data_IF_704217080049
#
_entry.id   IF_704217080049
#
_cell.length_a   1.000
_cell.length_b   1.000
_cell.length_c   1.000
_cell.angle_alpha   90.00
_cell.angle_beta   90.00
_cell.angle_gamma   90.00
#
_symmetry.space_group_name_H-M   'P 1'
#
loop_
_entity.id
_entity.type
_entity.pdbx_description
1 polymer ?
#
# COMPACT_ATOMS: atom_id res chain seq x y z
N UNK A 1 41.94 20.42 50.42
CA UNK A 1 42.15 19.82 49.02
C UNK A 1 41.05 19.49 49.17
N UNK A 2 39.82 20.07 48.46
CA UNK A 2 38.58 19.76 48.13
C UNK A 2 38.08 18.82 46.60
N UNK A 3 37.94 17.29 46.75
CA UNK A 3 37.79 17.03 46.14
C UNK A 3 36.35 16.78 45.13
N UNK A 4 36.02 17.76 44.28
CA UNK A 4 34.66 17.90 43.39
C UNK A 4 34.37 16.99 43.21
N UNK A 5 33.38 15.60 43.50
CA UNK A 5 32.66 14.52 42.74
C UNK A 5 32.11 14.94 41.65
N UNK A 6 32.40 15.49 40.27
CA UNK A 6 31.47 15.25 39.08
C UNK A 6 30.45 13.91 38.71
N UNK A 7 29.26 14.60 39.19
CA UNK A 7 28.12 13.98 39.07
C UNK A 7 27.91 13.02 37.86
N UNK A 8 28.83 12.09 37.34
CA UNK A 8 28.10 11.47 35.87
C UNK A 8 27.01 11.72 35.17
N UNK A 9 26.20 12.39 34.86
CA UNK A 9 24.87 12.55 34.24
C UNK A 9 24.86 11.24 33.52
N UNK A 10 24.68 9.93 33.65
CA UNK A 10 23.67 8.95 32.88
C UNK A 10 22.56 9.44 32.16
N UNK A 11 22.86 10.29 31.18
CA UNK A 11 22.02 10.68 30.32
C UNK A 11 21.44 9.18 28.91
N UNK A 12 20.30 8.54 29.26
CA UNK A 12 20.52 7.22 27.98
C UNK A 12 19.92 7.58 26.78
N UNK A 13 19.94 9.20 27.04
CA UNK A 13 19.96 9.95 25.71
C UNK A 13 20.84 9.20 24.37
N UNK A 14 19.52 8.41 23.25
CA UNK A 14 20.45 7.82 22.02
C UNK A 14 20.66 9.38 21.50
N UNK A 15 21.45 9.58 21.10
CA UNK A 15 22.48 10.60 20.89
C UNK A 15 22.02 10.84 18.97
N UNK A 16 21.21 11.79 18.59
CA UNK A 16 21.07 12.09 17.36
C UNK A 16 22.12 12.63 16.53
N UNK A 17 22.21 11.91 15.81
CA UNK A 17 23.14 12.41 14.21
C UNK A 17 22.75 13.94 13.45
N UNK A 18 23.94 14.79 12.78
CA UNK A 18 23.14 15.57 12.41
C UNK A 18 22.37 15.65 11.23
N UNK A 19 22.65 14.73 10.82
CA UNK A 19 21.33 14.20 9.35
C UNK A 19 20.15 14.29 10.33
N UNK A 20 19.60 13.20 11.22
CA UNK A 20 18.49 13.17 12.30
C UNK A 20 17.90 14.49 12.55
N UNK A 21 18.74 15.51 12.96
CA UNK A 21 18.33 16.65 13.45
C UNK A 21 17.55 17.48 12.36
N UNK A 22 18.75 17.31 11.27
CA UNK A 22 17.78 18.12 10.08
C UNK A 22 16.41 17.57 9.65
N UNK A 23 16.43 16.53 9.62
CA UNK A 23 15.10 15.60 9.32
C UNK A 23 14.46 15.54 10.20
N UNK A 24 14.28 15.34 11.63
CA UNK A 24 13.34 15.90 12.36
C UNK A 24 13.07 17.49 12.31
N UNK A 25 13.97 18.10 12.33
CA UNK A 25 13.23 19.75 12.05
C UNK A 25 12.69 20.18 10.96
N UNK A 26 13.10 19.69 9.63
CA UNK A 26 11.65 19.74 8.40
C UNK A 26 11.09 18.91 8.40
N UNK A 27 10.71 17.95 8.72
CA UNK A 27 9.54 16.74 8.75
C UNK A 27 9.13 16.62 9.94
N UNK A 28 9.06 16.68 11.01
CA UNK A 28 8.38 16.20 12.54
C UNK A 28 8.36 16.93 13.36
N UNK A 29 9.01 18.17 13.48
CA UNK A 29 9.04 19.01 14.60
C UNK A 29 7.68 20.00 14.04
N UNK A 30 6.58 20.05 14.94
CA UNK A 30 5.42 20.74 15.09
C UNK A 30 5.87 22.33 14.88
N UNK A 31 5.21 22.93 13.88
CA UNK A 31 5.29 24.45 13.38
C UNK A 31 3.73 25.13 13.50
N UNK A 32 3.76 25.85 13.79
CA UNK A 32 2.85 26.55 13.60
C UNK A 32 2.37 27.31 11.77
N UNK A 33 1.15 27.55 11.61
CA UNK A 33 1.04 28.29 10.12
C UNK A 33 1.88 29.27 9.73
N UNK A 34 2.76 29.99 10.44
CA UNK A 34 3.55 30.59 10.40
C UNK A 34 5.12 30.60 10.07
N UNK A 35 4.93 28.73 10.89
CA UNK A 35 6.72 28.33 10.29
C UNK A 35 6.99 28.49 11.79
N UNK A 36 6.72 28.76 12.35
CA UNK A 36 7.39 29.11 13.63
C UNK A 36 7.46 28.14 14.86
N UNK A 37 8.41 26.85 15.50
CA UNK A 37 8.76 26.21 16.04
C UNK A 37 7.28 26.20 17.19
N UNK A 38 6.69 25.27 17.55
CA UNK A 38 6.17 24.46 18.73
C UNK A 38 6.11 24.09 19.41
N UNK A 39 7.19 22.42 18.89
CA UNK A 39 8.28 21.96 19.94
C UNK A 39 9.43 22.35 19.59
N UNK A 40 9.55 22.91 20.96
CA UNK A 40 11.06 23.25 21.43
C UNK A 40 12.40 22.71 21.01
N UNK A 41 12.35 21.38 21.21
CA UNK A 41 13.13 20.51 20.71
C UNK A 41 13.01 18.97 20.84
N UNK A 42 13.68 17.92 20.37
CA UNK A 42 13.38 16.63 20.25
C UNK A 42 12.16 16.04 21.65
N UNK A 43 13.07 16.38 22.79
CA UNK A 43 11.85 16.27 24.07
C UNK A 43 10.76 16.79 23.70
N UNK A 44 10.18 17.49 23.58
CA UNK A 44 8.90 18.14 23.75
C UNK A 44 7.96 17.42 22.73
N UNK A 45 8.50 17.15 21.02
CA UNK A 45 8.53 15.90 20.24
C UNK A 45 7.50 14.81 21.05
N UNK A 46 8.61 13.89 21.85
CA UNK A 46 8.19 12.72 22.60
C UNK A 46 7.31 13.28 23.58
N UNK A 47 7.05 14.29 24.55
CA UNK A 47 6.14 14.79 24.82
C UNK A 47 4.67 14.67 24.76
N UNK A 48 4.81 15.56 23.91
CA UNK A 48 3.55 15.76 22.89
C UNK A 48 2.83 14.22 21.95
N UNK A 49 3.81 13.38 21.81
CA UNK A 49 3.51 12.16 21.33
C UNK A 49 2.94 11.18 22.16
N UNK A 50 3.86 11.08 23.50
CA UNK A 50 3.57 10.32 24.15
C UNK A 50 2.28 10.90 25.23
N UNK A 51 2.04 12.16 25.19
CA UNK A 51 0.71 12.54 25.82
C UNK A 51 -0.29 12.29 24.88
N UNK A 52 -0.56 12.37 23.46
CA UNK A 52 -1.25 12.22 22.64
C UNK A 52 -1.65 10.73 22.91
N UNK A 53 -0.63 9.63 22.46
CA UNK A 53 -0.71 8.10 22.71
C UNK A 53 -1.77 8.11 24.35
N UNK A 54 -0.91 8.01 25.27
CA UNK A 54 -1.47 8.32 26.68
C UNK A 54 -2.94 8.45 26.68
N UNK A 55 -3.29 9.37 26.37
CA UNK A 55 -4.74 10.29 26.04
C UNK A 55 -5.51 9.10 25.57
N UNK A 56 -5.60 7.87 24.72
CA UNK A 56 -6.50 6.70 24.19
C UNK A 56 -6.55 5.57 25.44
N UNK A 57 -5.93 5.62 26.57
CA UNK A 57 -6.00 4.69 27.54
C UNK A 57 -6.87 5.32 28.91
N UNK A 58 -7.55 6.73 28.52
CA UNK A 58 -8.85 6.85 29.20
C UNK A 58 -8.22 6.90 30.77
N UNK A 59 -8.87 6.22 31.85
CA UNK A 59 -8.66 6.37 33.32
C UNK A 59 -7.03 6.12 33.11
N UNK A 60 -6.46 5.50 32.50
CA UNK A 60 -5.05 4.54 32.98
C UNK A 60 -3.46 5.54 32.07
N UNK A 61 -4.15 6.81 31.77
CA UNK A 61 -3.89 7.93 30.60
C UNK A 61 -2.23 8.50 32.06
N UNK A 62 -2.68 8.71 33.19
CA UNK A 62 -0.94 8.86 33.80
C UNK A 62 -0.27 7.59 34.01
N UNK A 63 -0.96 6.07 34.21
CA UNK A 63 -0.16 5.45 34.35
C UNK A 63 0.71 4.87 32.80
N UNK A 64 0.57 5.17 31.66
CA UNK A 64 1.02 4.62 30.47
C UNK A 64 1.58 6.32 30.17
N UNK A 65 1.48 7.43 30.51
CA UNK A 65 2.70 8.20 29.76
C UNK A 65 3.76 8.64 29.78
N UNK A 66 4.11 8.39 31.35
CA UNK A 66 5.55 7.93 31.24
C UNK A 66 6.33 6.48 30.70
N UNK A 67 5.49 5.94 30.49
CA UNK A 67 5.82 4.36 29.52
C UNK A 67 6.48 4.77 28.06
N UNK A 68 5.07 5.67 27.56
CA UNK A 68 5.22 5.98 26.69
C UNK A 68 6.79 7.00 26.20
N UNK A 69 6.51 7.91 26.85
CA UNK A 69 7.72 8.65 26.92
C UNK A 69 9.27 8.45 26.92
N UNK A 70 9.36 7.04 28.11
CA UNK A 70 10.35 6.57 28.37
C UNK A 70 10.97 5.86 27.19
N UNK A 71 9.81 5.24 25.83
CA UNK A 71 9.90 4.12 25.33
C UNK A 71 10.74 5.39 24.00
N UNK A 72 10.14 6.19 23.77
CA UNK A 72 10.57 7.08 22.71
C UNK A 72 12.07 7.76 22.77
N UNK A 73 12.19 7.87 24.81
CA UNK A 73 13.19 8.56 24.69
C UNK A 73 14.58 7.42 24.71
N UNK A 74 14.37 6.19 24.72
CA UNK A 74 14.85 5.10 24.73
C UNK A 74 14.92 4.58 23.43
N UNK A 75 14.73 4.80 22.34
CA UNK A 75 14.72 5.00 20.52
C UNK A 75 13.71 4.02 19.98
N UNK A 76 12.63 3.96 20.90
CA UNK A 76 11.30 3.88 19.93
C UNK A 76 10.97 4.83 19.06
N UNK A 77 10.65 4.41 17.51
CA UNK A 77 10.44 5.50 16.64
C UNK A 77 9.31 5.19 15.74
N UNK A 78 8.18 5.27 16.46
CA UNK A 78 6.92 5.59 15.85
C UNK A 78 6.83 5.64 14.63
N UNK A 79 5.74 5.06 13.25
CA UNK A 79 5.70 5.75 12.19
C UNK A 79 5.60 7.20 12.21
N UNK A 80 5.76 7.63 10.84
CA UNK A 80 6.77 9.11 10.68
C UNK A 80 5.02 10.11 10.79
N UNK A 81 4.21 9.10 10.88
CA UNK A 81 2.63 10.56 10.60
C UNK A 81 2.38 10.30 12.18
N UNK A 82 2.81 9.79 13.15
CA UNK A 82 2.66 9.33 14.62
C UNK A 82 3.77 10.73 15.06
N UNK A 83 4.79 10.32 14.84
CA UNK A 83 5.59 11.48 15.23
C UNK A 83 5.67 12.75 14.93
N UNK A 84 5.14 13.10 13.36
CA UNK A 84 4.66 14.27 12.92
C UNK A 84 3.17 14.59 13.35
N UNK A 85 2.18 14.75 14.28
CA UNK A 85 0.57 14.45 13.64
C UNK A 85 0.07 13.93 14.98
N UNK A 86 0.72 13.02 15.84
CA UNK A 86 0.18 13.46 17.32
C UNK A 86 -0.10 14.02 18.33
N UNK A 87 -0.89 14.69 19.02
CA UNK A 87 -1.21 15.91 19.54
C UNK A 87 -0.85 17.65 19.02
N UNK A 88 -1.03 17.26 17.77
CA UNK A 88 -1.12 18.39 17.12
C UNK A 88 -2.34 19.09 16.51
N UNK A 89 -3.29 18.38 16.35
CA UNK A 89 -4.88 18.25 16.59
C UNK A 89 -5.60 20.07 15.83
N UNK A 90 -5.03 20.81 16.95
CA UNK A 90 -5.06 22.20 16.93
C UNK A 90 -4.50 23.13 15.94
N UNK A 91 -3.13 22.49 15.49
CA UNK A 91 -2.59 23.32 14.62
C UNK A 91 -2.69 22.32 12.78
N UNK A 92 -3.22 21.31 12.99
CA UNK A 92 -3.28 20.04 11.90
C UNK A 92 -4.49 19.71 11.96
N UNK A 93 -5.92 20.26 12.25
CA UNK A 93 -7.09 19.76 11.82
C UNK A 93 -7.86 18.23 11.17
N UNK A 94 -6.86 18.30 10.23
CA UNK A 94 -7.74 17.63 8.76
C UNK A 94 -6.06 16.58 8.90
N UNK A 95 -5.53 15.61 9.24
CA UNK A 95 -4.60 14.78 8.98
C UNK A 95 -4.25 13.85 9.87
N UNK A 96 -4.28 12.25 8.93
CA UNK A 96 -4.12 11.40 9.79
C UNK A 96 -3.14 10.70 10.20
N UNK A 97 -3.41 10.35 11.07
CA UNK A 97 -2.40 9.32 12.26
C UNK A 97 -1.85 8.12 11.53
N UNK A 98 -3.39 7.82 10.67
CA UNK A 98 -2.32 6.54 10.01
C UNK A 98 -1.38 6.76 8.62
N UNK A 99 -0.56 6.00 8.80
CA UNK A 99 0.67 6.09 7.88
C UNK A 99 0.40 5.61 6.33
N UNK A 100 -0.23 4.25 6.18
CA UNK A 100 -0.70 3.32 5.03
C UNK A 100 -1.91 2.76 5.69
N UNK A 101 -2.83 2.70 4.44
CA UNK A 101 -3.68 1.72 4.17
C UNK A 101 -4.34 0.48 3.28
N UNK A 102 -4.96 0.05 3.30
CA UNK A 102 -5.79 -1.36 1.91
C UNK A 102 -7.03 -0.81 1.67
N UNK A 103 -7.33 -0.17 0.19
CA UNK A 103 -8.73 -0.07 -0.62
C UNK A 103 -9.24 -1.15 -0.30
N UNK A 104 -10.31 -0.59 -0.56
CA UNK A 104 -11.41 -1.70 -0.53
C UNK A 104 -11.62 -2.74 -1.97
N UNK A 105 -12.29 -4.03 -2.73
CA UNK A 105 -12.11 -4.97 -3.50
C UNK A 105 -12.42 -3.98 -4.58
N UNK A 106 -11.60 -3.58 -5.83
CA UNK A 106 -11.84 -2.80 -6.42
C UNK A 106 -13.04 -3.57 -7.43
N UNK A 107 -14.13 -3.91 -7.28
CA UNK A 107 -15.31 -4.68 -8.66
C UNK A 107 -15.18 -4.27 -9.90
N UNK A 108 -14.81 -5.35 -10.67
CA UNK A 108 -14.70 -5.04 -12.11
C UNK A 108 -15.79 -4.15 -13.19
N UNK A 109 -16.01 -2.85 -12.45
CA UNK A 109 -17.23 -2.49 -13.13
C UNK A 109 -16.71 -0.78 -13.16
N UNK A 110 -16.98 -0.02 -14.26
CA UNK A 110 -16.48 1.27 -14.01
C UNK A 110 -17.06 2.01 -13.18
N UNK A 111 -18.34 1.75 -12.55
CA UNK A 111 -18.88 2.63 -11.24
C UNK A 111 -17.64 2.13 -9.96
N UNK A 112 -17.39 1.21 -9.90
CA UNK A 112 -16.68 0.67 -8.82
C UNK A 112 -14.94 1.24 -9.09
N UNK A 113 -14.69 0.78 -9.91
CA UNK A 113 -13.29 1.37 -10.37
C UNK A 113 -13.38 3.48 -10.46
N UNK A 114 -13.85 4.15 -10.93
CA UNK A 114 -14.05 4.90 -10.24
C UNK A 114 -14.37 5.51 -9.15
N UNK A 115 -15.09 4.87 -8.36
CA UNK A 115 -15.64 5.33 -7.32
C UNK A 115 -14.03 5.01 -6.03
N UNK A 116 -13.42 3.68 -6.44
CA UNK A 116 -12.57 3.78 -5.57
C UNK A 116 -11.47 5.03 -5.92
N UNK A 117 -11.24 5.79 -7.06
CA UNK A 117 -10.49 6.16 -7.18
C UNK A 117 -10.86 7.72 -6.33
N UNK A 118 -11.89 8.13 -6.32
CA UNK A 118 -12.64 8.89 -5.42
C UNK A 118 -11.77 8.62 -3.84
N UNK A 119 -12.08 7.60 -3.37
CA UNK A 119 -11.69 6.77 -2.10
C UNK A 119 -10.46 7.15 -1.70
N UNK A 120 -9.66 6.93 -2.49
CA UNK A 120 -7.87 6.71 -2.96
C UNK A 120 -7.71 8.34 -2.81
N UNK A 121 -8.16 9.35 -3.69
CA UNK A 121 -7.94 10.72 -4.17
C UNK A 121 -7.83 11.38 -2.22
N UNK A 122 -9.26 10.45 -1.46
CA UNK A 122 -9.85 11.37 -0.32
C UNK A 122 -8.79 11.11 0.48
N UNK A 123 -7.89 9.25 0.57
CA UNK A 123 -6.73 8.91 1.34
C UNK A 123 -5.69 9.62 1.25
N UNK A 124 -5.43 10.16 -0.05
CA UNK A 124 -4.08 10.36 -0.18
C UNK A 124 -4.09 12.10 0.32
N UNK A 125 -5.08 12.61 -0.08
CA UNK A 125 -5.43 14.14 0.38
C UNK A 125 -4.93 14.28 2.40
N UNK A 126 -5.68 13.00 2.73
CA UNK A 126 -5.44 12.59 4.04
C UNK A 126 -4.03 12.89 4.62
N UNK A 127 -2.95 12.51 3.80
CA UNK A 127 -1.42 11.76 3.83
C UNK A 127 -1.17 10.77 3.94
N UNK A 128 -1.86 9.52 3.77
CA UNK A 128 -2.38 8.34 4.10
C UNK A 128 -1.79 7.50 2.68
N UNK A 129 -0.72 7.03 2.65
CA UNK A 129 -0.77 5.39 1.31
C UNK A 129 -1.76 4.68 1.47
N UNK A 130 -1.63 4.22 0.22
CA UNK A 130 -3.25 3.40 -0.10
C UNK A 130 -2.43 2.22 -1.07
N UNK A 131 -3.05 1.36 -0.61
CA UNK A 131 -2.68 -0.09 -1.57
C UNK A 131 -3.91 -0.82 -2.02
N UNK A 132 -3.70 -1.09 -3.64
CA UNK A 132 -4.56 -1.73 -4.07
C UNK A 132 -4.33 -3.03 -4.34
N UNK A 133 -5.86 -4.00 -4.90
CA UNK A 133 -5.55 -5.60 -5.30
C UNK A 133 -6.61 -5.09 -7.09
N UNK A 134 -5.42 -5.37 -8.02
CA UNK A 134 -5.92 -5.24 -9.56
C UNK A 134 -6.12 -6.32 -10.48
N UNK A 135 -6.14 -7.32 -9.59
CA UNK A 135 -6.13 -8.75 -10.63
C UNK A 135 -7.93 -9.12 -10.63
N UNK A 136 -9.23 -8.57 -10.02
CA UNK A 136 -9.88 -8.64 -10.11
C UNK A 136 -10.80 -7.89 -11.14
N UNK A 137 -10.04 -6.65 -12.00
CA UNK A 137 -10.46 -6.33 -13.34
C UNK A 137 -10.00 -7.11 -14.57
N UNK A 138 -11.10 -7.60 -15.09
CA UNK A 138 -10.59 -8.23 -16.43
C UNK A 138 -9.63 -7.84 -17.18
N UNK A 139 -9.35 -8.78 -18.09
CA UNK A 139 -7.91 -8.88 -18.45
C UNK A 139 -8.23 -7.71 -19.93
N UNK A 140 -7.14 -7.18 -20.69
CA UNK A 140 -7.36 -6.45 -22.01
C UNK A 140 -7.97 -7.10 -22.91
N UNK A 141 -8.74 -6.50 -23.61
CA UNK A 141 -9.51 -7.04 -25.35
C UNK A 141 -10.66 -8.24 -24.46
N UNK A 142 -10.79 -8.35 -22.85
CA UNK A 142 -12.78 -9.21 -22.82
C UNK A 142 -13.35 -8.29 -22.97
N UNK A 143 -14.49 -8.86 -23.28
CA UNK A 143 -15.05 -8.16 -24.09
C UNK A 143 -16.66 -7.70 -22.77
N UNK A 144 -16.71 -6.29 -23.25
CA UNK A 144 -17.59 -5.66 -22.31
C UNK A 144 -19.25 -5.55 -22.54
N UNK A 145 -20.16 -6.29 -21.91
CA UNK A 145 -21.18 -7.01 -22.97
C UNK A 145 -21.64 -5.55 -23.21
N UNK A 146 -22.10 -4.63 -21.77
CA UNK A 146 -22.76 -3.36 -21.84
C UNK A 146 -21.76 -2.32 -22.85
N UNK A 147 -21.32 -2.41 -23.55
CA UNK A 147 -20.22 -1.52 -24.35
C UNK A 147 -19.97 -2.45 -25.68
N UNK A 148 -20.33 -3.24 -25.83
CA UNK A 148 -20.35 -4.30 -27.24
C UNK A 148 -18.54 -4.23 -27.52
N UNK A 149 -17.74 -4.27 -26.46
CA UNK A 149 -16.46 -4.32 -27.23
C UNK A 149 -15.20 -4.55 -26.09
N UNK A 150 -14.30 -4.66 -26.77
CA UNK A 150 -13.43 -5.09 -25.63
C UNK A 150 -12.96 -4.09 -24.85
N UNK A 151 -12.22 -4.40 -23.33
CA UNK A 151 -11.84 -3.33 -22.15
C UNK A 151 -10.16 -3.25 -22.68
N UNK A 152 -9.51 -1.82 -22.25
CA UNK A 152 -8.53 -1.41 -22.04
C UNK A 152 -7.46 -2.42 -21.17
N UNK A 153 -8.39 -3.31 -20.53
CA UNK A 153 -7.41 -3.44 -19.34
C UNK A 153 -7.15 -2.92 -18.05
N UNK A 154 -6.48 -3.74 -16.49
CA UNK A 154 -6.46 -3.10 -15.63
C UNK A 154 -5.30 -2.00 -15.54
N UNK A 155 -4.16 -2.60 -16.23
CA UNK A 155 -3.60 -1.40 -16.54
C UNK A 155 -3.65 0.49 -16.90
N UNK A 156 -4.65 0.21 -18.05
CA UNK A 156 -5.15 1.86 -18.11
C UNK A 156 -6.14 2.58 -17.24
N UNK A 157 -6.66 1.22 -16.08
CA UNK A 157 -7.59 2.34 -14.92
C UNK A 157 -6.23 2.28 -13.97
N UNK A 158 -5.37 1.44 -13.70
CA UNK A 158 -3.77 2.16 -12.98
C UNK A 158 -3.83 3.65 -13.36
N UNK A 159 -3.73 3.94 -14.70
CA UNK A 159 -2.90 4.90 -15.26
C UNK A 159 -3.64 6.50 -14.57
N UNK A 160 -5.07 6.26 -14.63
CA UNK A 160 -5.69 6.63 -14.03
C UNK A 160 -5.58 7.28 -12.47
N UNK A 161 -5.25 6.10 -11.41
CA UNK A 161 -4.90 6.55 -10.14
C UNK A 161 -3.64 6.95 -10.01
N UNK A 162 -3.09 6.69 -10.99
CA UNK A 162 -1.71 7.30 -10.97
C UNK A 162 -1.45 8.52 -11.26
N UNK A 163 -2.55 8.99 -12.52
CA UNK A 163 -2.51 10.34 -12.50
C UNK A 163 -3.35 11.49 -11.15
N UNK A 164 -3.97 11.07 -10.71
CA UNK A 164 -4.94 11.29 -9.65
C UNK A 164 -3.91 11.53 -8.58
N UNK A 165 -2.96 10.24 -8.02
CA UNK A 165 -2.12 10.20 -7.38
C UNK A 165 -1.45 11.67 -7.14
N UNK A 166 -0.53 12.05 -8.88
CA UNK A 166 0.47 12.98 -8.98
C UNK A 166 -0.22 14.20 -8.95
N UNK A 167 -1.76 14.56 -9.31
CA UNK A 167 -2.09 15.62 -8.74
C UNK A 167 -2.90 15.75 -7.34
N UNK A 168 -3.19 14.76 -6.59
CA UNK A 168 -3.65 15.33 -4.99
C UNK A 168 -2.08 15.31 -4.57
N UNK A 169 -2.22 16.85 -3.71
CA UNK A 169 -1.21 17.35 -2.63
C UNK A 169 -1.80 16.51 -1.53
N UNK A 170 -0.84 15.74 -0.68
CA UNK A 170 -0.89 15.35 0.37
C UNK A 170 -0.82 16.14 1.37
N UNK A 171 -1.69 16.00 2.44
CA UNK A 171 -1.71 17.19 3.69
C UNK A 171 0.28 16.95 4.38
N UNK A 172 0.81 18.26 4.42
CA UNK A 172 2.08 17.72 5.17
C UNK A 172 3.40 17.48 4.02
N UNK A 173 3.22 18.05 2.81
CA UNK A 173 3.91 17.76 1.76
C UNK A 173 4.93 16.69 1.64
N UNK A 174 3.81 15.84 1.82
CA UNK A 174 4.12 14.60 1.37
C UNK A 174 3.43 14.11 -0.09
N UNK A 175 4.81 13.53 -0.82
CA UNK A 175 4.14 12.85 -2.20
C UNK A 175 3.15 11.49 -1.52
N UNK A 176 1.79 11.82 -2.57
CA UNK A 176 1.46 10.75 -2.59
C UNK A 176 2.02 9.07 -2.80
N UNK A 177 1.94 8.04 -2.17
CA UNK A 177 2.09 6.48 -2.47
C UNK A 177 1.35 5.89 -2.15
N UNK A 178 1.41 4.71 -3.56
CA UNK A 178 0.30 3.67 -4.20
C UNK A 178 1.13 2.22 -3.81
N UNK A 179 0.58 1.58 -4.01
CA UNK A 179 0.93 -0.31 -4.05
C UNK A 179 -0.51 -0.43 -5.09
N UNK A 180 0.18 -1.38 -5.99
CA UNK A 180 -1.03 -2.21 -7.09
C UNK A 180 -0.31 -3.51 -6.79
N UNK A 181 -0.98 -4.50 -6.34
CA UNK A 181 -0.46 -5.99 -5.89
C UNK A 181 -1.57 -6.53 -7.58
N UNK A 182 -0.82 -7.55 -7.92
CA UNK A 182 -1.31 -8.03 -9.10
C UNK A 182 -1.36 -10.16 -8.93
N UNK A 183 -2.30 -10.80 -9.23
CA UNK A 183 -1.65 -12.21 -9.87
C UNK A 183 -0.91 -12.65 -10.86
N UNK A 184 0.09 -13.63 -10.17
CA UNK A 184 0.76 -13.74 -10.95
C UNK A 184 0.71 -14.66 -12.37
N UNK A 185 -1.40 -15.81 -11.93
CA UNK A 185 -1.27 -16.27 -13.20
C UNK A 185 -2.88 -15.15 -14.05
N UNK A 186 -3.12 -13.81 -13.87
CA UNK A 186 -3.56 -13.10 -14.37
C UNK A 186 -3.14 -13.28 -16.25
N UNK A 187 -3.89 -12.95 -16.58
CA UNK A 187 -3.69 -12.40 -18.35
C UNK A 187 -2.20 -11.47 -18.36
N UNK A 188 -2.99 -10.31 -17.95
CA UNK A 188 -2.05 -9.42 -18.22
C UNK A 188 -0.57 -8.97 -17.70
N UNK A 189 -0.57 -9.93 -16.72
CA UNK A 189 0.58 -10.00 -15.60
C UNK A 189 2.08 -9.76 -16.57
N UNK A 190 2.21 -10.11 -17.61
CA UNK A 190 3.71 -9.51 -18.13
C UNK A 190 3.75 -8.01 -18.66
N UNK A 191 2.55 -7.85 -18.91
CA UNK A 191 2.38 -5.90 -19.22
C UNK A 191 2.48 -5.56 -17.82
N UNK A 192 2.16 -5.70 -16.59
CA UNK A 192 2.15 -5.38 -15.21
C UNK A 192 3.78 -5.66 -14.89
N UNK A 193 4.25 -6.58 -14.99
CA UNK A 193 5.28 -6.43 -14.94
C UNK A 193 6.53 -5.43 -15.41
N UNK A 194 5.99 -5.20 -16.80
CA UNK A 194 7.14 -4.51 -17.85
C UNK A 194 6.20 -3.35 -17.38
N UNK A 195 5.31 -2.48 -17.20
CA UNK A 195 4.83 -1.41 -17.00
C UNK A 195 5.54 -0.33 -17.02
N UNK A 196 6.22 -0.40 -15.96
CA UNK A 196 7.91 0.44 -15.76
C UNK A 196 9.16 0.84 -16.25
N UNK A 197 9.01 -0.05 -17.31
CA UNK A 197 9.80 -0.07 -17.96
C UNK A 197 9.80 0.65 -19.45
N UNK A 198 8.41 1.50 -19.80
CA UNK A 198 8.14 2.87 -20.20
C UNK A 198 8.12 3.97 -19.36
N UNK A 199 9.31 4.77 -20.00
CA UNK A 199 9.38 6.04 -19.44
C UNK A 199 8.37 6.79 -18.46
N UNK A 200 8.41 7.16 -17.57
CA UNK A 200 7.16 8.18 -17.11
C UNK A 200 6.37 7.55 -16.46
N UNK A 201 5.68 5.44 -16.72
CA UNK A 201 4.66 5.35 -16.81
C UNK A 201 4.39 4.98 -14.91
N UNK A 202 3.28 4.58 -14.24
CA UNK A 202 3.21 4.37 -12.84
C UNK A 202 3.82 4.67 -11.74
N UNK A 203 4.25 5.71 -12.05
CA UNK A 203 5.27 6.10 -11.31
C UNK A 203 5.28 6.84 -9.83
N UNK A 204 3.92 6.89 -9.53
CA UNK A 204 3.31 6.84 -7.91
C UNK A 204 3.09 5.59 -7.43
N UNK A 205 2.98 4.36 -8.10
CA UNK A 205 3.14 3.27 -7.77
C UNK A 205 4.56 2.10 -7.40
N UNK A 206 4.48 1.25 -6.03
CA UNK A 206 5.14 0.48 -6.21
C UNK A 206 4.21 -0.64 -6.93
N UNK A 207 4.91 -1.64 -7.46
CA UNK A 207 4.26 -2.90 -7.85
C UNK A 207 4.75 -4.19 -7.49
N UNK A 208 3.98 -4.95 -7.22
CA UNK A 208 4.26 -6.21 -6.27
C UNK A 208 3.31 -7.34 -7.10
N UNK A 209 4.03 -8.71 -7.13
CA UNK A 209 3.46 -9.74 -7.61
C UNK A 209 3.07 -10.80 -6.51
N UNK A 210 1.55 -11.23 -7.02
CA UNK A 210 1.29 -12.38 -5.58
C UNK A 210 1.85 -13.59 -6.10
N UNK A 211 2.84 -14.19 -5.21
CA UNK A 211 3.21 -15.42 -6.14
C UNK A 211 2.92 -16.29 -5.10
N UNK A 212 2.02 -17.44 -5.78
CA UNK A 212 1.89 -18.82 -5.90
C UNK A 212 2.90 -19.84 -5.42
N UNK A 213 2.59 -20.68 -4.12
CA UNK A 213 3.28 -21.88 -3.91
C UNK A 213 2.82 -23.07 -5.55
N UNK A 214 2.29 -23.04 -5.94
CA UNK A 214 2.21 -23.69 -7.54
C UNK A 214 2.90 -22.97 -8.67
N UNK A 215 2.83 -21.89 -8.69
CA UNK A 215 3.59 -21.27 -9.63
C UNK A 215 5.43 -21.54 -9.32
N UNK A 216 5.60 -21.32 -7.95
CA UNK A 216 7.03 -21.73 -7.46
C UNK A 216 7.05 -23.11 -8.11
N UNK A 217 6.86 -23.69 -8.09
CA UNK A 217 6.42 -25.67 -8.37
C UNK A 217 6.64 -25.57 -10.13
N UNK A 218 5.99 -24.58 -10.81
CA UNK A 218 5.92 -24.79 -11.81
C UNK A 218 6.71 -24.22 -12.54
N UNK A 219 8.10 -23.22 -11.76
CA UNK A 219 8.82 -22.47 -11.82
C UNK A 219 10.14 -23.38 -11.85
N UNK A 220 10.35 -24.55 -11.11
CA UNK A 220 11.50 -25.20 -10.38
C UNK A 220 10.97 -26.63 -11.63
N UNK A 221 9.93 -27.08 -11.93
CA UNK A 221 9.92 -27.69 -13.00
C UNK A 221 10.11 -27.62 -14.60
N UNK A 222 9.93 -26.58 -15.00
CA UNK A 222 9.68 -25.87 -16.20
C UNK A 222 8.58 -26.11 -16.75
N UNK A 223 7.52 -26.33 -16.30
CA UNK A 223 6.11 -26.19 -16.49
C UNK A 223 5.77 -25.33 -16.93
N UNK A 224 4.71 -25.61 -18.05
CA UNK A 224 3.64 -24.57 -18.60
C UNK A 224 2.33 -23.77 -17.54
N UNK A 225 2.77 -22.78 -17.46
CA UNK A 225 1.72 -21.42 -16.70
C UNK A 225 0.89 -21.51 -17.28
N UNK A 226 -0.95 -21.68 -17.18
CA UNK A 226 -1.66 -20.77 -17.33
C UNK A 226 -1.97 -19.14 -17.03
N UNK A 227 -2.34 -18.34 -17.83
CA UNK A 227 -2.84 -17.36 -17.60
C UNK A 227 -4.39 -17.34 -18.12
N UNK A 228 -5.28 -17.03 -16.79
CA UNK A 228 -6.18 -17.37 -16.79
C UNK A 228 -6.91 -16.52 -15.88
N UNK A 229 -8.43 -16.23 -16.00
CA UNK A 229 -9.14 -15.62 -15.66
C UNK A 229 -10.67 -15.63 -14.92
N UNK A 230 -10.87 -14.95 -13.62
CA UNK A 230 -11.99 -16.01 -13.23
C UNK A 230 -13.52 -15.76 -14.16
N UNK A 231 -14.43 -17.15 -14.03
CA UNK A 231 -15.92 -17.19 -14.63
C UNK A 231 -17.09 -16.49 -13.94
N UNK A 232 -17.47 -15.53 -14.36
CA UNK A 232 -18.50 -15.12 -13.76
C UNK A 232 -19.76 -16.53 -13.42
N UNK A 233 -21.25 -17.00 -13.21
CA UNK A 233 -22.10 -18.00 -12.66
C UNK A 233 -22.58 -17.74 -14.24
N UNK A 234 -22.75 -19.01 -15.03
CA UNK A 234 -23.20 -18.94 -16.06
C UNK A 234 -22.49 -18.57 -17.91
N UNK A 235 -21.14 -18.22 -17.19
CA UNK A 235 -19.83 -18.10 -18.61
C UNK A 235 -19.28 -19.49 -18.84
N UNK A 236 -19.22 -20.71 -17.36
CA UNK A 236 -18.62 -21.59 -17.49
C UNK A 236 -19.31 -22.63 -18.42
N UNK A 237 -20.31 -22.11 -18.51
CA UNK A 237 -21.39 -23.34 -19.87
C UNK A 237 -20.94 -23.14 -21.10
N UNK A 238 -20.19 -21.68 -21.37
CA UNK A 238 -19.55 -21.29 -23.33
C UNK A 238 -18.59 -21.42 -23.31
N UNK A 239 -17.31 -22.25 -21.83
CA UNK A 239 -15.87 -22.70 -21.96
C UNK A 239 -15.79 -23.83 -22.08
N UNK A 240 -14.80 -24.51 -23.10
CA UNK A 240 -14.59 -25.51 -23.65
C UNK A 240 -13.69 -26.02 -22.08
N UNK A 241 -14.16 -27.66 -22.01
CA UNK A 241 -13.56 -28.35 -20.66
C UNK A 241 -11.84 -28.19 -20.69
N UNK A 242 -11.17 -28.17 -21.51
CA UNK A 242 -9.76 -28.06 -22.09
C UNK A 242 -8.97 -26.52 -21.42
N UNK A 243 -10.13 -25.57 -21.50
CA UNK A 243 -9.94 -24.26 -20.98
C UNK A 243 -10.20 -23.67 -20.09
N UNK A 244 -10.92 -24.78 -19.40
CA UNK A 244 -11.51 -24.41 -17.90
C UNK A 244 -10.18 -25.00 -16.85
N UNK A 245 -9.56 -24.33 -15.82
CA UNK A 245 -9.22 -24.49 -14.53
C UNK A 245 -9.70 -24.32 -13.64
N UNK A 246 -9.40 -24.64 -12.24
CA UNK A 246 -9.47 -24.17 -11.00
C UNK A 246 -8.66 -23.59 -10.35
N UNK A 247 -8.34 -22.46 -9.69
CA UNK A 247 -7.29 -21.78 -8.94
C UNK A 247 -7.43 -21.31 -7.88
N UNK A 248 -6.78 -21.15 -6.95
CA UNK A 248 -6.98 -19.73 -6.04
C UNK A 248 -6.79 -18.45 -6.52
N UNK A 249 -7.45 -17.35 -6.24
CA UNK A 249 -7.50 -16.55 -6.55
C UNK A 249 -7.65 -15.74 -5.73
N UNK A 250 -7.19 -14.14 -5.55
CA UNK A 250 -6.88 -13.32 -4.48
C UNK A 250 -7.69 -12.71 -4.17
N UNK A 251 -8.92 -12.75 -4.43
CA UNK A 251 -10.32 -12.00 -3.80
C UNK A 251 -11.52 -12.62 -4.65
N UNK A 252 -12.35 -13.56 -3.80
CA UNK A 252 -13.31 -14.31 -4.20
C UNK A 252 -14.34 -13.30 -3.62
N UNK A 253 -14.84 -13.02 -5.55
CA UNK A 253 -16.04 -12.29 -5.51
C UNK A 253 -17.25 -12.70 -5.76
N UNK A 254 -18.59 -12.06 -5.16
CA UNK A 254 -20.12 -12.48 -5.64
C UNK A 254 -19.83 -13.11 -7.17
N UNK A 255 -20.63 -14.46 -7.31
CA UNK A 255 -20.81 -15.17 -8.78
C UNK A 255 -19.85 -15.22 -9.11
N UNK A 256 -18.84 -15.98 -8.70
CA UNK A 256 -17.97 -16.68 -9.42
C UNK A 256 -17.88 -17.56 -8.65
N UNK A 257 -17.90 -18.93 -10.04
CA UNK A 257 -17.93 -20.26 -9.74
C UNK A 257 -16.64 -20.75 -9.06
N UNK A 258 -17.49 -21.38 -7.56
CA UNK A 258 -16.21 -22.33 -6.60
C UNK A 258 -16.27 -23.68 -6.72
N UNK A 259 -15.43 -24.30 -6.36
CA UNK A 259 -15.20 -25.81 -6.46
C UNK A 259 -15.24 -26.18 -4.47
N UNK A 260 -15.24 -27.47 -4.39
CA UNK A 260 -15.26 -27.55 -3.18
C UNK A 260 -14.27 -27.10 -2.34
N UNK A 261 -13.11 -27.10 -2.62
CA UNK A 261 -11.68 -27.07 -2.07
C UNK A 261 -12.01 -25.48 -1.86
N UNK A 262 -12.70 -24.77 -2.37
CA UNK A 262 -12.66 -23.02 -2.19
C UNK A 262 -11.99 -22.27 -3.56
N UNK A 263 -11.57 -23.59 -4.54
CA UNK A 263 -10.61 -22.50 -6.23
C UNK A 263 -11.85 -21.84 -6.75
N UNK A 264 -11.43 -20.76 -7.43
CA UNK A 264 -12.31 -19.88 -8.64
C UNK A 264 -11.94 -21.11 -9.59
N UNK A 265 -13.14 -21.17 -10.59
CA UNK A 265 -12.99 -21.30 -11.97
C UNK A 265 -12.75 -20.33 -12.76
N UNK A 266 -12.02 -20.95 -13.31
CA UNK A 266 -10.92 -19.50 -14.43
C UNK A 266 -11.24 -20.37 -15.91
N UNK A 267 -11.05 -19.43 -16.99
CA UNK A 267 -10.82 -19.10 -18.57
C UNK A 267 -9.21 -19.15 -18.34
N UNK A 268 -8.69 -19.91 -19.05
CA UNK A 268 -7.65 -19.87 -19.74
C UNK A 268 -7.82 -19.45 -20.94
N UNK A 269 -6.89 -18.37 -20.96
CA UNK A 269 -6.81 -17.21 -22.19
C UNK A 269 -5.34 -17.64 -22.85
N UNK A 270 -4.15 -18.02 -21.96
CA UNK A 270 -3.06 -18.03 -22.42
C UNK A 270 -2.32 -19.04 -21.53
N UNK A 271 -0.66 -19.95 -22.52
CA UNK A 271 -0.54 -20.83 -21.66
C UNK A 271 1.05 -20.48 -22.12
N UNK A 272 1.90 -19.98 -20.95
CA UNK A 272 3.18 -19.59 -21.20
C UNK A 272 4.27 -20.43 -19.93
N UNK A 273 5.85 -20.18 -20.40
CA UNK A 273 6.24 -21.59 -19.42
C UNK A 273 6.92 -20.69 -18.28
N UNK A 274 6.47 -21.12 -16.92
CA UNK A 274 6.52 -20.39 -15.80
C UNK A 274 8.21 -19.73 -15.40
N UNK A 275 8.80 -20.28 -16.06
CA UNK A 275 10.30 -19.98 -16.34
C UNK A 275 10.66 -18.63 -16.67
N UNK A 276 9.86 -18.83 -18.28
CA UNK A 276 9.88 -17.10 -19.02
C UNK A 276 9.30 -16.30 -18.33
N UNK A 277 8.32 -16.41 -17.35
CA UNK A 277 7.84 -15.42 -16.68
C UNK A 277 8.31 -15.09 -15.10
N UNK A 278 9.36 -15.66 -14.51
CA UNK A 278 10.21 -15.61 -13.49
C UNK A 278 11.56 -14.99 -14.06
N UNK A 279 11.94 -15.19 -15.35
CA UNK A 279 13.00 -14.55 -15.98
C UNK A 279 12.76 -13.07 -16.39
N UNK A 280 11.46 -12.69 -16.69
CA UNK A 280 11.21 -11.65 -16.95
C UNK A 280 10.74 -10.53 -15.29
N UNK A 281 10.29 -11.05 -14.41
CA UNK A 281 10.14 -10.71 -13.27
C UNK A 281 11.60 -10.37 -12.66
N UNK A 282 12.42 -11.14 -12.34
CA UNK A 282 13.88 -10.87 -12.41
C UNK A 282 14.36 -10.09 -13.06
N UNK A 283 14.36 -9.83 -14.20
CA UNK A 283 15.05 -9.18 -15.26
C UNK A 283 14.66 -7.12 -14.73
N UNK A 284 13.10 -7.33 -14.13
CA UNK A 284 12.37 -6.00 -14.23
C UNK A 284 12.71 -5.39 -12.69
N UNK A 285 13.15 -6.28 -12.03
CA UNK A 285 13.16 -5.68 -10.39
C UNK A 285 14.93 -5.41 -10.48
#
# INVERSE_FOLDING_TARGET
MSTSTKAVKTSNEVPMQAPSRDIWDSKYRLKDRHGRPVDKDVAATWDRVARALAAVEGDKAEEWLPKFRWALENGAIPAGRIMSNAGAEDYKPAVSLINCTVSRTIRDSMHDILSSVVDAGMTLKAGCGIGYEFSTLRHKGAFVFGAGAGTNGPLAFMDIYDKMCFTVASAGGRRGAQMGTFDVGHPDVKSFIEAKREAGRLRQFNLSLLITDEFVEAVKNDADWPLAFPLHAGEKEDVKPEDLIYRDWPVIEEGYTVDAEGRVACRVVEVIKARELWDTIMRST
#
